data_IF_099944512353
#
_entry.id   IF_099944512353
#
_cell.length_a   1.000
_cell.length_b   1.000
_cell.length_c   1.000
_cell.angle_alpha   90.00
_cell.angle_beta   90.00
_cell.angle_gamma   90.00
#
_symmetry.space_group_name_H-M   'P 1'
#
loop_
_entity.id
_entity.type
_entity.pdbx_description
1 polymer ?
#
# COMPACT_ATOMS: atom_id res chain seq x y z
N UNK A 1 3.36 -6.91 53.21
CA UNK A 1 4.29 -5.66 52.28
C UNK A 1 5.15 -6.88 52.02
N UNK A 2 4.10 -7.93 50.40
CA UNK A 2 4.11 -9.05 49.63
C UNK A 2 3.48 -9.04 48.91
N UNK A 3 2.83 -8.22 48.26
CA UNK A 3 1.64 -8.40 47.69
C UNK A 3 1.28 -7.03 46.14
N UNK A 4 2.28 -5.91 46.09
CA UNK A 4 2.49 -5.38 45.26
C UNK A 4 3.79 -5.61 44.27
N UNK A 5 4.49 -6.52 44.19
CA UNK A 5 5.61 -6.88 43.59
C UNK A 5 5.19 -7.61 42.13
N UNK A 6 4.13 -8.73 41.94
CA UNK A 6 3.87 -9.48 41.40
C UNK A 6 3.18 -8.69 40.37
N UNK A 7 2.94 -7.81 40.53
CA UNK A 7 1.45 -7.03 39.75
C UNK A 7 2.64 -7.09 38.51
N UNK A 8 3.39 -5.79 38.58
CA UNK A 8 4.62 -5.38 37.77
C UNK A 8 5.53 -6.43 36.83
N UNK A 9 5.45 -7.38 37.19
CA UNK A 9 5.98 -8.42 36.11
C UNK A 9 5.50 -9.54 35.25
N UNK A 10 3.82 -8.93 35.14
CA UNK A 10 3.09 -9.57 33.48
C UNK A 10 2.48 -8.36 33.01
N UNK A 11 3.10 -7.01 32.86
CA UNK A 11 2.84 -6.07 32.15
C UNK A 11 3.68 -6.28 31.14
N UNK A 12 5.08 -6.61 31.20
CA UNK A 12 6.46 -6.69 31.06
C UNK A 12 6.59 -7.45 29.63
N UNK A 13 5.76 -8.27 29.24
CA UNK A 13 5.96 -9.13 28.52
C UNK A 13 4.73 -9.57 27.20
N UNK A 14 3.95 -8.53 27.26
CA UNK A 14 2.81 -8.95 26.17
C UNK A 14 2.97 -7.34 25.08
N UNK A 15 3.63 -7.03 25.09
CA UNK A 15 3.76 -5.73 23.54
C UNK A 15 5.14 -6.18 23.27
N UNK A 16 4.91 -6.52 21.70
CA UNK A 16 6.17 -7.02 21.04
C UNK A 16 6.60 -8.46 21.01
N UNK A 17 5.38 -9.03 20.73
CA UNK A 17 5.37 -10.28 19.77
C UNK A 17 4.20 -9.88 18.49
N UNK A 18 3.93 -8.81 17.80
CA UNK A 18 3.92 -8.46 16.29
C UNK A 18 4.61 -9.41 15.53
N UNK A 19 4.88 -10.25 15.56
CA UNK A 19 5.15 -11.25 14.29
C UNK A 19 5.11 -9.89 13.12
N UNK A 20 6.58 -9.38 12.58
CA UNK A 20 6.67 -8.60 11.71
C UNK A 20 6.18 -9.55 10.36
N UNK A 21 5.05 -10.23 10.08
CA UNK A 21 4.58 -10.40 8.72
C UNK A 21 4.79 -9.03 8.13
N UNK A 22 6.38 -9.11 7.42
CA UNK A 22 6.78 -8.18 6.66
C UNK A 22 5.56 -8.26 5.49
N UNK A 23 4.43 -7.46 5.20
CA UNK A 23 3.34 -7.47 4.23
C UNK A 23 4.05 -6.90 2.76
N UNK A 24 3.79 -7.16 1.40
CA UNK A 24 4.54 -6.81 0.66
C UNK A 24 4.12 -5.29 0.94
N UNK A 25 3.40 -4.35 0.98
CA UNK A 25 3.07 -3.04 1.20
C UNK A 25 4.11 -2.16 2.28
N UNK A 26 4.60 -2.80 3.19
CA UNK A 26 5.07 -2.66 4.27
C UNK A 26 6.70 -2.65 3.69
N UNK A 27 6.72 -3.49 3.21
CA UNK A 27 8.35 -3.94 2.67
C UNK A 27 8.27 -2.66 1.24
N UNK A 28 7.45 -2.95 0.33
CA UNK A 28 7.83 -1.22 -0.80
C UNK A 28 7.50 0.10 -0.43
N UNK A 29 6.95 0.58 0.79
CA UNK A 29 7.03 2.02 1.17
C UNK A 29 8.50 1.54 2.21
N UNK A 30 8.86 1.10 2.72
CA UNK A 30 10.47 0.96 3.08
C UNK A 30 11.14 1.41 2.51
N UNK A 31 11.20 0.48 1.31
CA UNK A 31 12.32 0.72 0.31
C UNK A 31 12.28 1.74 -0.62
N UNK A 32 10.46 2.91 -0.70
CA UNK A 32 10.29 3.95 -1.61
C UNK A 32 11.15 4.92 -0.65
N UNK A 33 10.58 5.34 0.45
CA UNK A 33 11.33 6.12 1.71
C UNK A 33 13.17 5.87 1.37
N UNK A 34 13.43 4.67 1.58
CA UNK A 34 15.02 5.03 1.47
C UNK A 34 15.84 5.88 0.01
N UNK A 35 14.72 5.54 -1.07
CA UNK A 35 15.00 6.24 -1.79
C UNK A 35 14.02 7.90 -2.39
N UNK A 36 13.78 8.22 -0.94
CA UNK A 36 13.64 9.86 -1.29
C UNK A 36 11.85 10.19 -1.33
N UNK A 37 11.36 9.20 -1.37
CA UNK A 37 9.99 9.36 -1.79
C UNK A 37 9.32 9.60 -0.13
N UNK A 38 8.16 10.69 -0.63
CA UNK A 38 7.20 10.03 0.77
C UNK A 38 6.03 9.19 0.34
N UNK A 39 5.62 8.42 1.34
CA UNK A 39 4.52 7.64 1.02
C UNK A 39 3.02 7.43 1.93
N UNK A 40 2.23 8.50 1.79
CA UNK A 40 1.50 8.78 2.72
C UNK A 40 -0.44 7.59 2.04
N UNK A 41 -0.55 6.77 2.78
CA UNK A 41 -2.05 6.35 3.29
C UNK A 41 -3.39 7.67 3.08
N UNK A 42 -3.96 7.06 2.12
CA UNK A 42 -4.84 7.66 1.77
C UNK A 42 -6.31 7.69 2.43
N UNK A 43 -6.83 8.46 3.16
CA UNK A 43 -8.45 8.28 4.02
C UNK A 43 -9.09 7.75 2.90
N UNK A 44 -10.62 7.03 3.40
CA UNK A 44 -11.66 6.51 2.89
C UNK A 44 -12.39 7.12 2.26
N UNK A 45 -12.30 8.72 2.97
CA UNK A 45 -13.22 10.04 1.87
C UNK A 45 -12.61 10.54 0.69
N UNK A 46 -11.18 10.46 0.51
CA UNK A 46 -10.17 10.73 -0.68
C UNK A 46 -10.53 9.34 -1.77
N UNK A 47 -10.33 8.34 -1.29
CA UNK A 47 -10.47 6.84 -2.10
C UNK A 47 -12.32 6.95 -2.36
N UNK A 48 -12.95 7.18 -1.93
CA UNK A 48 -14.36 7.04 -2.36
C UNK A 48 -14.83 8.25 -3.33
N UNK A 49 -13.59 9.38 -3.62
CA UNK A 49 -13.72 10.16 -4.41
C UNK A 49 -13.13 10.08 -5.48
N UNK A 50 -12.29 8.87 -5.74
CA UNK A 50 -11.36 8.32 -6.48
C UNK A 50 -11.55 7.07 -7.62
N UNK A 51 -12.58 6.01 -6.57
CA UNK A 51 -12.55 4.76 -6.71
C UNK A 51 -14.20 4.92 -6.55
N UNK A 52 -14.74 4.24 -7.68
CA UNK A 52 -16.35 4.06 -7.23
C UNK A 52 -16.69 3.08 -5.86
N UNK A 53 -17.49 3.16 -5.23
CA UNK A 53 -17.82 2.61 -3.97
C UNK A 53 -18.14 1.19 -4.08
N UNK A 54 -18.33 0.39 -5.03
CA UNK A 54 -19.10 -0.90 -5.08
C UNK A 54 -17.20 -1.47 -5.49
N UNK A 55 -16.26 -0.79 -5.74
CA UNK A 55 -14.70 -1.63 -6.45
C UNK A 55 -14.13 -1.54 -5.14
N UNK A 56 -14.63 -0.95 -4.03
CA UNK A 56 -13.69 -1.02 -2.76
C UNK A 56 -13.76 -1.95 -1.81
N UNK A 57 -14.58 -3.11 -1.85
CA UNK A 57 -14.48 -4.29 -1.75
C UNK A 57 -13.22 -5.12 -1.98
N UNK A 58 -12.51 -4.89 -2.91
CA UNK A 58 -11.44 -5.69 -3.79
C UNK A 58 -10.05 -4.53 -3.22
N UNK A 59 -10.08 -3.82 -2.61
CA UNK A 59 -8.98 -2.95 -1.86
C UNK A 59 -8.88 -2.32 -0.68
N UNK A 60 -7.62 -2.92 -0.48
CA UNK A 60 -7.53 -2.85 0.83
C UNK A 60 -7.16 -1.48 1.72
N UNK A 61 -5.70 -0.66 0.97
CA UNK A 61 -5.88 0.51 0.88
C UNK A 61 -5.06 1.21 -0.27
N UNK A 62 -5.03 2.33 -0.09
CA UNK A 62 -4.46 3.28 -1.28
C UNK A 62 -3.14 4.11 -0.76
N UNK A 63 -2.32 4.15 -1.71
CA UNK A 63 -0.98 5.65 -1.41
C UNK A 63 -0.80 6.54 -1.76
N UNK A 64 -0.66 7.97 -1.87
CA UNK A 64 0.17 9.04 -2.51
C UNK A 64 1.23 8.40 -2.03
N UNK A 65 2.21 8.26 -3.78
CA UNK A 65 3.31 8.39 -3.29
C UNK A 65 4.04 9.71 -3.88
N UNK A 66 4.55 10.74 -2.99
CA UNK A 66 5.36 11.81 -3.07
C UNK A 66 6.66 11.63 -3.63
N UNK A 67 7.60 12.75 -4.54
CA UNK A 67 9.25 13.25 -4.90
C UNK A 67 9.20 14.06 -3.89
N UNK A 68 10.49 14.30 -3.60
CA UNK A 68 10.99 15.61 -2.50
C UNK A 68 10.17 16.99 -3.08
N UNK A 69 9.89 17.46 -3.49
CA UNK A 69 8.86 18.45 -3.56
C UNK A 69 7.39 18.31 -3.33
N UNK A 70 7.27 17.16 -3.02
CA UNK A 70 5.86 17.10 -2.31
C UNK A 70 4.74 17.01 -3.21
N UNK A 71 5.52 16.23 -4.79
CA UNK A 71 4.74 16.49 -6.03
C UNK A 71 4.31 15.16 -6.20
N UNK A 72 2.83 14.65 -6.11
CA UNK A 72 2.29 13.65 -6.31
C UNK A 72 2.83 12.93 -8.27
N UNK A 73 3.68 11.84 -7.69
CA UNK A 73 3.83 11.37 -8.76
C UNK A 73 3.11 9.56 -8.97
N UNK A 74 2.89 9.07 -8.30
CA UNK A 74 2.36 7.88 -8.12
C UNK A 74 0.71 7.61 -7.51
N UNK A 75 0.20 6.76 -7.58
CA UNK A 75 -0.81 5.87 -6.45
C UNK A 75 -0.48 4.52 -6.59
N UNK A 76 -0.15 3.96 -5.39
CA UNK A 76 -0.23 2.54 -5.15
C UNK A 76 -1.41 2.08 -4.49
N UNK A 77 -2.08 1.34 -5.32
CA UNK A 77 -3.21 0.85 -4.55
C UNK A 77 -3.16 -1.03 -4.21
N UNK A 78 -3.14 -1.15 -3.18
CA UNK A 78 -3.33 -2.42 -1.99
C UNK A 78 -4.29 -3.00 -2.26
N UNK A 79 -4.82 -4.46 -3.68
CA UNK A 79 -5.83 -5.27 -3.20
C UNK A 79 -5.42 -6.33 -1.97
N UNK A 80 -6.84 -7.27 -1.41
CA UNK A 80 -7.09 -7.96 -0.40
C UNK A 80 -5.78 -8.72 -0.45
N UNK A 81 -5.71 -9.47 -2.40
CA UNK A 81 -5.02 -10.61 -2.32
C UNK A 81 -4.70 -10.14 -3.67
N UNK A 82 -4.04 -11.07 -4.84
CA UNK A 82 -4.33 -11.51 -6.03
C UNK A 82 -5.26 -11.42 -6.84
N UNK A 83 -6.11 -12.34 -6.33
CA UNK A 83 -6.75 -12.82 -7.06
C UNK A 83 -8.03 -11.53 -7.38
N UNK A 84 -8.12 -10.57 -6.44
CA UNK A 84 -8.74 -9.47 -6.33
C UNK A 84 -8.78 -8.20 -7.50
N UNK A 85 -7.26 -8.57 -7.77
CA UNK A 85 -7.02 -7.47 -8.75
C UNK A 85 -7.69 -7.82 -10.17
N UNK A 86 -7.46 -9.41 -10.55
CA UNK A 86 -7.86 -9.83 -11.52
C UNK A 86 -10.17 -9.62 -11.38
N UNK A 87 -10.67 -9.94 -10.33
CA UNK A 87 -11.67 -9.45 -10.10
C UNK A 87 -12.43 -7.75 -10.59
N UNK A 88 -11.18 -7.26 -9.49
CA UNK A 88 -11.81 -5.65 -10.17
C UNK A 88 -11.32 -5.41 -11.14
N UNK A 89 -10.47 -5.94 -12.10
CA UNK A 89 -10.23 -5.48 -13.18
C UNK A 89 -11.41 -5.98 -14.48
N UNK A 90 -11.81 -6.97 -14.26
CA UNK A 90 -13.09 -7.61 -14.70
C UNK A 90 -14.38 -6.51 -14.25
N UNK A 91 -14.73 -6.17 -13.47
CA UNK A 91 -15.63 -5.32 -13.02
C UNK A 91 -15.07 -4.19 -13.41
N UNK A 92 -14.27 -3.29 -13.79
CA UNK A 92 -14.33 -2.05 -14.88
C UNK A 92 -13.69 -2.25 -16.22
N UNK A 93 -14.10 -3.65 -16.64
CA UNK A 93 -13.94 -4.27 -18.25
C UNK A 93 -12.78 -3.92 -19.02
N UNK A 94 -11.72 -4.18 -17.64
CA UNK A 94 -10.43 -3.75 -18.61
C UNK A 94 -9.40 -4.73 -17.90
N UNK A 95 -8.28 -5.19 -19.55
CA UNK A 95 -7.21 -6.06 -18.95
C UNK A 95 -6.23 -5.77 -18.09
N UNK A 96 -5.00 -6.52 -17.95
CA UNK A 96 -4.27 -6.17 -17.03
C UNK A 96 -2.95 -5.70 -18.11
N UNK A 97 -3.44 -5.89 -19.43
CA UNK A 97 -2.34 -5.13 -20.64
C UNK A 97 -3.05 -4.11 -20.85
N UNK A 98 -4.16 -3.33 -20.29
CA UNK A 98 -4.94 -2.14 -20.70
C UNK A 98 -4.56 -1.54 -19.68
N UNK A 99 -4.61 -1.62 -18.49
CA UNK A 99 -4.05 -0.67 -17.52
C UNK A 99 -3.12 -0.48 -17.22
N UNK A 100 -3.23 1.43 -17.15
CA UNK A 100 -1.91 2.20 -17.28
C UNK A 100 -1.70 2.24 -15.92
N UNK A 101 -0.83 1.34 -15.44
CA UNK A 101 -0.32 0.94 -14.62
C UNK A 101 0.62 -0.40 -14.55
N UNK A 102 1.18 -0.72 -13.61
CA UNK A 102 2.00 -2.18 -13.29
C UNK A 102 1.52 -2.65 -11.89
N UNK A 103 1.70 -4.22 -12.35
CA UNK A 103 1.49 -4.73 -11.15
C UNK A 103 2.91 -5.55 -10.70
N UNK A 104 2.86 -5.55 -9.42
CA UNK A 104 3.52 -5.96 -8.24
C UNK A 104 2.69 -6.82 -7.30
N UNK A 105 3.00 -8.63 -7.13
CA UNK A 105 1.92 -9.41 -6.11
C UNK A 105 0.69 -8.88 -6.26
N UNK A 106 0.06 -8.16 -4.71
CA UNK A 106 -1.10 -7.34 -4.48
C UNK A 106 -1.60 -6.31 -4.75
N UNK A 107 -0.06 -5.82 -5.21
CA UNK A 107 0.15 -4.20 -5.19
C UNK A 107 -0.15 -3.49 -6.94
N UNK A 108 -0.62 -2.85 -6.85
CA UNK A 108 -0.52 -1.94 -8.49
C UNK A 108 -0.61 -0.31 -7.97
N UNK A 109 0.57 -0.04 -9.54
CA UNK A 109 1.20 1.17 -9.26
C UNK A 109 0.71 2.30 -10.64
N UNK A 110 0.03 3.38 -10.51
CA UNK A 110 -0.46 3.71 -11.42
C UNK A 110 -0.07 5.45 -11.32
N UNK A 111 0.74 5.78 -12.38
CA UNK A 111 1.41 7.11 -12.74
C UNK A 111 -0.16 8.14 -13.09
N UNK A 112 -0.57 9.24 -12.20
CA UNK A 112 -0.70 10.39 -12.38
C UNK A 112 -0.15 11.36 -13.45
N UNK A 113 -0.08 10.91 -14.76
CA UNK A 113 0.03 11.65 -15.87
C UNK A 113 2.00 11.79 -15.74
N UNK A 114 2.53 10.98 -15.01
CA UNK A 114 3.95 10.28 -15.44
C UNK A 114 4.16 9.67 -17.17
N UNK A 115 4.88 9.56 -17.28
CA UNK A 115 5.79 8.37 -18.44
C UNK A 115 5.74 7.45 -18.10
N UNK A 116 5.47 5.67 -18.47
CA UNK A 116 5.48 4.64 -18.05
C UNK A 116 6.89 4.33 -17.52
N UNK A 117 7.54 5.12 -17.43
CA UNK A 117 9.29 4.85 -17.64
C UNK A 117 9.58 5.14 -15.96
N UNK A 118 8.77 6.34 -15.31
CA UNK A 118 8.50 6.65 -14.26
C UNK A 118 7.77 5.51 -13.25
N UNK A 119 6.73 5.24 -13.72
CA UNK A 119 6.13 3.68 -12.92
C UNK A 119 6.81 2.71 -13.06
N UNK A 120 7.58 2.37 -13.96
CA UNK A 120 8.69 0.87 -14.03
C UNK A 120 9.96 1.25 -13.29
N UNK A 121 10.31 2.81 -13.09
CA UNK A 121 11.29 2.99 -11.84
C UNK A 121 10.92 2.71 -10.25
N UNK A 122 9.81 3.36 -10.42
CA UNK A 122 9.20 2.64 -8.76
C UNK A 122 8.96 1.23 -8.49
N UNK A 123 8.82 0.59 -9.39
CA UNK A 123 8.69 -1.35 -9.09
C UNK A 123 10.04 -1.56 -9.24
N UNK A 124 11.01 -0.97 -9.65
CA UNK A 124 12.55 -1.58 -9.55
C UNK A 124 13.23 -1.13 -8.26
N UNK A 125 12.32 -0.31 -7.61
CA UNK A 125 13.04 0.06 -6.26
C UNK A 125 12.39 -0.89 -5.21
N UNK A 126 11.12 -1.58 -5.89
CA UNK A 126 10.64 -2.27 -4.54
C UNK A 126 10.73 -3.75 -5.00
N UNK A 127 11.05 -4.08 -6.70
CA UNK A 127 11.33 -5.45 -6.57
C UNK A 127 12.81 -6.14 -5.38
#
# INVERSE_FOLDING_TARGET
>A
MKLRKVLKLMIGFVLLFTVVACSTVDSAISKLEKEGYTVVEMSDEEINSLIQVKLLEYIESVYEIKDSDDLQVALMIEFIDEDSIDEYLEKIELSREEAAGLFYKNLYFTALGLPDEDVQYLIDIID
#
